data_IF_686378009016
#
_entry.id   IF_686378009016
#
_cell.length_a   1.000
_cell.length_b   1.000
_cell.length_c   1.000
_cell.angle_alpha   90.00
_cell.angle_beta   90.00
_cell.angle_gamma   90.00
#
_symmetry.space_group_name_H-M   'P 1'
#
loop_
_entity.id
_entity.type
_entity.pdbx_description
1 polymer ?
#
# COMPACT_ATOMS: atom_id res chain seq x y z
N UNK A 1 30.59 59.51 -38.36
CA UNK A 1 30.24 58.44 -37.07
C UNK A 1 28.88 57.30 -38.07
N UNK A 2 29.30 56.84 -37.85
CA UNK A 2 28.63 55.18 -38.59
C UNK A 2 28.74 54.10 -37.00
N UNK A 3 27.26 53.45 -37.09
CA UNK A 3 27.18 52.51 -35.60
C UNK A 3 27.55 50.83 -36.45
N UNK A 4 28.08 50.30 -35.71
CA UNK A 4 28.34 49.44 -36.01
C UNK A 4 27.23 48.25 -35.39
N UNK A 5 27.02 47.00 -36.91
CA UNK A 5 26.29 46.25 -36.53
C UNK A 5 26.53 45.43 -35.46
N UNK A 6 25.66 45.36 -34.50
CA UNK A 6 25.50 43.69 -33.69
C UNK A 6 25.27 42.74 -33.99
N UNK A 7 26.06 41.76 -34.02
CA UNK A 7 25.40 40.10 -34.76
C UNK A 7 25.18 39.45 -33.69
N UNK A 8 23.71 39.36 -33.59
CA UNK A 8 22.97 38.29 -32.53
C UNK A 8 23.80 36.43 -32.77
N UNK A 9 24.77 36.38 -31.92
CA UNK A 9 24.78 35.17 -31.93
C UNK A 9 23.57 33.83 -31.96
N UNK A 10 23.84 33.60 -32.63
CA UNK A 10 22.82 32.16 -33.31
C UNK A 10 22.48 31.09 -32.16
N UNK A 11 21.33 31.07 -31.79
CA UNK A 11 20.39 30.34 -30.53
C UNK A 11 20.55 28.87 -31.00
N UNK A 12 21.58 28.27 -30.26
CA UNK A 12 21.75 26.85 -30.14
C UNK A 12 21.14 26.69 -29.43
N UNK A 13 19.87 26.09 -29.72
CA UNK A 13 18.81 25.11 -28.57
C UNK A 13 19.65 24.10 -28.19
N UNK A 14 20.13 23.76 -27.06
CA UNK A 14 20.58 22.45 -26.59
C UNK A 14 19.45 21.83 -25.97
N UNK A 15 19.09 20.78 -26.69
CA UNK A 15 18.26 19.68 -26.44
C UNK A 15 18.78 19.65 -24.48
N UNK A 16 18.45 19.93 -23.54
CA UNK A 16 18.76 19.33 -22.55
C UNK A 16 17.75 17.87 -22.37
N UNK A 17 18.29 16.08 -22.54
CA UNK A 17 17.98 15.50 -22.53
C UNK A 17 16.73 15.55 -21.17
N UNK A 18 15.34 15.64 -21.32
CA UNK A 18 14.53 15.54 -20.33
C UNK A 18 14.85 14.20 -19.25
N UNK A 19 15.77 14.32 -18.78
CA UNK A 19 16.21 13.08 -17.75
C UNK A 19 14.73 12.96 -16.62
N UNK A 20 13.69 12.64 -17.17
CA UNK A 20 12.54 12.28 -16.60
C UNK A 20 13.40 11.58 -15.11
N UNK A 21 13.22 12.06 -14.22
CA UNK A 21 13.58 11.71 -12.83
C UNK A 21 12.78 9.98 -12.01
N UNK A 22 11.77 9.78 -12.94
CA UNK A 22 10.47 8.76 -12.68
C UNK A 22 11.35 7.59 -13.84
N UNK A 23 12.34 8.04 -14.45
CA UNK A 23 13.02 7.01 -15.35
C UNK A 23 13.70 5.83 -14.72
N UNK A 24 13.82 4.88 -14.66
CA UNK A 24 14.65 3.78 -14.18
C UNK A 24 14.99 2.66 -15.33
N UNK A 25 16.41 3.01 -15.39
CA UNK A 25 17.04 1.82 -16.43
C UNK A 25 16.60 0.34 -15.71
N UNK A 26 16.52 -0.33 -16.53
CA UNK A 26 15.86 -1.97 -16.29
C UNK A 26 17.33 -2.78 -16.50
N UNK A 27 18.34 -2.11 -16.18
CA UNK A 27 19.84 -3.29 -16.65
C UNK A 27 19.72 -3.72 -15.44
N UNK A 28 19.36 -3.34 -14.24
CA UNK A 28 18.77 -4.51 -12.63
C UNK A 28 18.86 -5.60 -12.71
N UNK A 29 17.50 -6.26 -13.96
CA UNK A 29 16.48 -6.78 -13.01
C UNK A 29 17.47 -8.33 -13.68
N UNK A 30 17.28 -9.46 -12.50
CA UNK A 30 16.89 -11.26 -12.66
C UNK A 30 16.67 -11.39 -13.95
N UNK A 31 17.61 -12.12 -15.21
CA UNK A 31 17.08 -13.42 -15.33
C UNK A 31 15.78 -14.01 -15.55
N UNK A 32 15.45 -13.99 -17.01
CA UNK A 32 13.95 -14.38 -17.56
C UNK A 32 13.59 -15.30 -16.48
N UNK A 33 12.83 -15.17 -15.49
CA UNK A 33 12.06 -15.83 -13.93
C UNK A 33 10.85 -16.82 -14.59
N UNK A 34 10.75 -17.64 -15.08
CA UNK A 34 9.57 -18.50 -15.98
C UNK A 34 8.03 -18.54 -15.11
N UNK A 35 7.23 -17.42 -15.36
CA UNK A 35 6.39 -16.97 -14.93
C UNK A 35 4.91 -17.53 -15.45
N UNK A 36 5.24 -18.79 -15.62
CA UNK A 36 4.28 -19.37 -16.55
C UNK A 36 3.22 -20.50 -14.96
N UNK A 37 4.50 -20.24 -14.04
CA UNK A 37 3.89 -21.32 -12.79
C UNK A 37 3.64 -20.10 -11.77
N UNK A 38 2.81 -18.93 -12.14
CA UNK A 38 2.51 -17.79 -10.99
C UNK A 38 1.31 -18.49 -10.74
N UNK A 39 0.18 -18.58 -11.56
CA UNK A 39 -1.07 -19.57 -10.93
C UNK A 39 -1.20 -20.20 -9.83
N UNK A 40 -0.07 -21.61 -9.75
CA UNK A 40 0.33 -22.02 -8.51
C UNK A 40 0.29 -21.25 -7.39
N UNK A 41 0.87 -20.27 -7.12
CA UNK A 41 1.44 -19.25 -5.81
C UNK A 41 0.07 -18.31 -6.01
N UNK A 42 -1.16 -18.45 -6.36
CA UNK A 42 -2.23 -17.96 -6.09
C UNK A 42 -3.01 -18.28 -5.14
N UNK A 43 -3.26 -17.24 -3.59
CA UNK A 43 -3.98 -17.62 -2.67
C UNK A 43 -5.80 -18.13 -3.09
N UNK A 44 -5.54 -19.17 -3.47
CA UNK A 44 -7.20 -20.33 -3.80
C UNK A 44 -6.91 -21.22 -3.27
N UNK A 45 -8.17 -22.08 -3.22
CA UNK A 45 -8.25 -23.50 -2.92
C UNK A 45 -7.57 -23.73 -1.44
N UNK A 46 -6.84 -25.05 -1.09
CA UNK A 46 -5.88 -24.73 -0.07
C UNK A 46 -5.25 -23.95 0.44
N UNK A 47 -4.53 -23.04 0.00
CA UNK A 47 -3.79 -21.83 0.63
C UNK A 47 -4.85 -20.91 1.47
N UNK A 48 -6.07 -21.00 0.59
CA UNK A 48 -7.19 -19.68 0.93
C UNK A 48 -7.45 -20.33 2.03
N UNK A 49 -7.80 -21.59 2.27
CA UNK A 49 -8.62 -22.23 2.92
C UNK A 49 -7.47 -22.02 5.03
N UNK A 50 -6.00 -22.69 4.38
CA UNK A 50 -5.30 -22.40 5.38
C UNK A 50 -5.16 -21.18 5.91
N UNK A 51 -4.76 -20.02 5.10
CA UNK A 51 -5.07 -18.29 5.63
C UNK A 51 -6.46 -18.37 6.45
N UNK A 52 -7.56 -18.95 5.89
CA UNK A 52 -8.55 -18.73 7.11
C UNK A 52 -8.67 -19.34 8.56
N UNK A 53 -7.58 -20.44 8.44
CA UNK A 53 -7.33 -21.03 9.14
C UNK A 53 -6.08 -20.15 10.29
N UNK A 54 -5.31 -19.70 9.89
CA UNK A 54 -4.22 -18.79 10.28
C UNK A 54 -5.36 -17.42 11.16
N UNK A 55 -6.32 -16.87 10.38
CA UNK A 55 -7.17 -15.74 10.59
C UNK A 55 -7.88 -16.11 12.09
N UNK A 56 -8.29 -17.45 11.49
CA UNK A 56 -9.15 -17.75 13.12
C UNK A 56 -8.40 -18.68 14.16
N UNK A 57 -7.46 -18.51 14.31
CA UNK A 57 -6.53 -19.11 15.98
C UNK A 57 -5.48 -17.47 15.99
N UNK A 58 -5.38 -16.79 15.23
CA UNK A 58 -4.66 -15.76 15.47
C UNK A 58 -5.41 -14.80 16.59
N UNK A 59 -4.86 -14.18 17.68
CA UNK A 59 -5.19 -13.66 18.60
C UNK A 59 -4.51 -12.55 18.55
N UNK A 60 -5.80 -11.31 18.18
CA UNK A 60 -4.94 -9.95 17.95
C UNK A 60 -5.83 -8.86 19.15
N UNK A 61 -4.91 -8.05 19.66
CA UNK A 61 -5.99 -7.21 20.50
C UNK A 61 -7.07 -7.13 20.56
N UNK A 62 -7.72 -6.52 21.53
CA UNK A 62 -9.22 -6.16 20.86
C UNK A 62 -9.59 -4.82 20.44
N UNK A 63 -8.54 -3.79 20.38
CA UNK A 63 -8.91 -2.33 19.84
C UNK A 63 -8.21 -2.95 18.34
N UNK A 64 -7.66 -3.66 17.99
CA UNK A 64 -7.69 -3.67 16.07
C UNK A 64 -9.05 -4.22 15.10
N UNK A 65 -8.93 -3.82 14.34
CA UNK A 65 -9.91 -4.20 13.20
C UNK A 65 -9.30 -5.85 12.90
N UNK A 66 -10.45 -6.52 12.52
CA UNK A 66 -10.95 -7.67 12.50
C UNK A 66 -10.85 -7.83 10.83
N UNK A 67 -9.70 -8.74 10.48
CA UNK A 67 -9.94 -9.58 9.46
C UNK A 67 -11.29 -10.85 9.10
N UNK A 68 -11.93 -10.66 8.03
CA UNK A 68 -13.35 -11.48 8.58
C UNK A 68 -12.76 -12.79 8.04
N UNK A 69 -13.48 -13.62 9.48
CA UNK A 69 -13.14 -15.01 9.32
C UNK A 69 -12.88 -16.07 7.95
N UNK A 70 -14.11 -15.69 7.12
CA UNK A 70 -14.69 -16.74 5.84
C UNK A 70 -13.87 -15.33 4.73
N UNK A 71 -13.13 -14.59 5.11
CA UNK A 71 -12.75 -13.86 3.77
C UNK A 71 -12.46 -15.13 2.50
N UNK A 72 -13.01 -13.69 1.08
CA UNK A 72 -13.02 -14.31 0.11
C UNK A 72 -14.42 -15.40 -0.08
N UNK A 73 -15.18 -15.63 0.81
CA UNK A 73 -16.75 -15.72 0.91
C UNK A 73 -17.60 -14.87 -0.13
N UNK A 74 -18.78 -15.43 -0.89
CA UNK A 74 -19.61 -14.52 -1.49
C UNK A 74 -20.21 -13.47 -0.32
N UNK A 75 -20.72 -14.15 0.84
CA UNK A 75 -21.35 -13.62 1.60
C UNK A 75 -20.94 -12.06 3.02
N UNK A 76 -19.29 -12.22 2.76
CA UNK A 76 -18.81 -10.86 3.12
C UNK A 76 -18.63 -9.63 2.79
N UNK A 77 -19.28 -9.58 1.30
CA UNK A 77 -18.48 -8.66 0.72
C UNK A 77 -16.77 -8.13 0.28
N UNK A 78 -16.48 -6.66 0.30
CA UNK A 78 -15.05 -6.56 -0.05
C UNK A 78 -14.49 -6.29 0.93
N UNK A 79 -13.30 -6.36 0.88
CA UNK A 79 -12.64 -5.98 2.58
C UNK A 79 -12.40 -4.72 2.41
N UNK A 80 -11.91 -3.90 3.95
CA UNK A 80 -12.25 -2.14 3.95
C UNK A 80 -10.48 -2.18 4.05
N UNK A 81 -10.35 -0.98 3.82
CA UNK A 81 -9.04 -0.27 3.72
C UNK A 81 -8.10 -1.03 5.49
N UNK A 82 -8.83 -1.04 6.30
CA UNK A 82 -8.29 -1.31 7.86
C UNK A 82 -7.94 -2.86 7.56
N UNK A 83 -8.96 -3.54 6.95
CA UNK A 83 -8.71 -4.85 6.99
C UNK A 83 -7.77 -5.24 6.03
N UNK A 84 -7.45 -4.80 4.72
CA UNK A 84 -6.84 -4.84 4.21
C UNK A 84 -5.20 -5.14 4.54
N UNK A 85 -4.86 -3.48 5.29
CA UNK A 85 -3.72 -3.26 6.12
C UNK A 85 -3.42 -4.13 7.17
N UNK A 86 -4.04 -4.53 7.65
CA UNK A 86 -4.14 -6.05 8.88
C UNK A 86 -3.78 -7.31 8.18
N UNK A 87 -4.87 -7.61 6.57
CA UNK A 87 -4.31 -8.69 6.15
C UNK A 87 -2.46 -8.73 5.95
N UNK A 88 -2.30 -7.85 5.32
CA UNK A 88 -0.66 -8.11 4.93
C UNK A 88 0.61 -7.50 5.81
N UNK A 89 -0.19 -7.09 6.77
CA UNK A 89 0.90 -7.10 8.24
C UNK A 89 1.05 -8.13 8.96
N UNK A 90 -0.09 -8.50 9.04
CA UNK A 90 0.18 -10.35 10.08
C UNK A 90 -0.19 -11.18 9.71
N UNK A 91 -1.41 -11.41 8.66
CA UNK A 91 -1.55 -12.77 8.07
C UNK A 91 -1.12 -13.63 7.51
N UNK A 92 -0.68 -12.36 6.04
CA UNK A 92 0.17 -12.95 5.28
C UNK A 92 1.58 -13.37 5.54
N UNK A 93 2.05 -12.71 5.76
CA UNK A 93 3.12 -12.91 6.44
C UNK A 93 3.08 -14.49 7.14
N UNK A 94 2.57 -14.88 8.06
CA UNK A 94 2.16 -16.21 8.88
C UNK A 94 1.61 -17.00 8.13
N UNK A 95 1.36 -16.78 6.89
CA UNK A 95 1.05 -17.61 5.65
C UNK A 95 2.33 -18.12 5.09
N UNK A 96 2.99 -17.34 4.68
CA UNK A 96 4.22 -17.55 3.66
C UNK A 96 5.26 -18.33 4.33
N UNK A 97 5.40 -18.22 6.01
CA UNK A 97 6.34 -18.60 6.97
C UNK A 97 6.10 -20.35 7.21
N UNK A 98 4.52 -20.12 6.97
CA UNK A 98 4.05 -21.24 7.63
C UNK A 98 4.47 -22.48 6.04
N UNK A 99 4.26 -22.31 4.92
CA UNK A 99 4.64 -22.82 3.66
C UNK A 99 5.64 -22.94 3.61
N UNK A 100 6.49 -21.78 3.76
CA UNK A 100 7.70 -21.95 3.90
C UNK A 100 8.36 -23.43 4.62
N UNK A 101 8.03 -23.31 5.76
CA UNK A 101 8.26 -24.57 7.15
C UNK A 101 8.08 -25.95 6.22
N UNK A 102 6.55 -25.69 6.00
CA UNK A 102 6.09 -27.18 5.46
C UNK A 102 7.02 -27.59 4.21
N UNK A 103 7.95 -26.69 3.51
CA UNK A 103 8.14 -27.50 2.21
C UNK A 103 9.52 -27.92 2.68
N UNK A 104 10.39 -27.60 3.60
CA UNK A 104 11.98 -28.05 4.32
C UNK A 104 11.14 -29.34 4.78
N UNK A 105 10.45 -29.73 5.39
CA UNK A 105 10.20 -30.63 6.12
C UNK A 105 9.94 -32.16 5.01
N UNK A 106 9.93 -31.93 3.96
CA UNK A 106 9.38 -33.07 2.82
C UNK A 106 10.69 -33.04 1.46
N UNK A 107 11.58 -32.65 1.65
CA UNK A 107 12.70 -32.83 0.59
C UNK A 107 13.27 -34.20 0.84
N UNK A 108 13.04 -34.92 -1.00
CA UNK A 108 13.61 -36.19 -1.40
C UNK A 108 14.54 -35.98 -2.01
N UNK A 109 15.52 -36.19 -2.26
CA UNK A 109 16.92 -35.92 -3.52
C UNK A 109 16.46 -35.85 -4.84
N UNK A 110 15.12 -36.72 -4.99
CA UNK A 110 14.58 -36.71 -6.87
C UNK A 110 14.20 -35.38 -7.00
N UNK A 111 13.57 -34.54 -6.19
CA UNK A 111 12.60 -33.52 -5.94
C UNK A 111 13.33 -32.26 -6.32
N UNK A 112 14.38 -32.07 -6.06
CA UNK A 112 15.44 -31.02 -6.20
C UNK A 112 15.83 -30.21 -7.42
N UNK A 113 15.50 -30.59 -8.48
CA UNK A 113 15.82 -30.08 -9.92
C UNK A 113 14.80 -29.55 -10.86
N UNK A 114 13.21 -29.80 -10.11
CA UNK A 114 12.29 -29.10 -10.66
C UNK A 114 11.73 -28.01 -9.47
N UNK A 115 12.24 -28.48 -8.44
CA UNK A 115 12.08 -27.29 -7.12
C UNK A 115 12.59 -25.98 -6.96
N UNK A 116 14.14 -25.93 -7.47
CA UNK A 116 14.71 -24.91 -7.97
C UNK A 116 13.99 -23.99 -8.53
N UNK A 117 13.42 -24.25 -9.95
CA UNK A 117 12.69 -23.04 -10.30
C UNK A 117 11.82 -22.43 -9.93
N UNK A 118 10.69 -23.55 -9.25
CA UNK A 118 9.22 -23.04 -8.24
C UNK A 118 9.88 -22.22 -6.72
N UNK A 119 10.77 -22.79 -6.35
CA UNK A 119 11.30 -22.23 -5.39
C UNK A 119 11.75 -20.79 -5.60
N UNK A 120 12.56 -20.61 -6.72
CA UNK A 120 13.12 -19.24 -6.83
C UNK A 120 11.99 -18.02 -7.37
N UNK A 121 11.27 -18.55 -8.11
CA UNK A 121 9.83 -17.72 -7.93
C UNK A 121 8.76 -17.79 -7.07
N UNK A 122 9.05 -18.07 -5.98
CA UNK A 122 8.53 -18.42 -4.86
C UNK A 122 9.38 -17.65 -3.83
N UNK A 123 10.58 -17.15 -3.66
CA UNK A 123 11.58 -16.40 -3.43
C UNK A 123 10.90 -14.81 -3.78
N UNK A 124 10.99 -14.74 -5.10
CA UNK A 124 11.11 -13.73 -5.71
C UNK A 124 9.68 -12.84 -5.25
N UNK A 125 8.41 -13.84 -5.27
CA UNK A 125 6.97 -13.38 -4.79
C UNK A 125 7.23 -12.95 -3.64
N UNK A 126 8.32 -14.05 -2.68
CA UNK A 126 7.65 -13.27 -0.97
C UNK A 126 8.92 -12.11 -0.94
N UNK A 127 10.07 -11.94 -1.62
CA UNK A 127 10.78 -10.46 -1.38
C UNK A 127 9.54 -9.60 -1.90
N UNK A 128 9.18 -9.42 -3.37
CA UNK A 128 7.96 -8.29 -3.44
C UNK A 128 7.05 -8.24 -2.42
N UNK A 129 6.32 -9.03 -1.64
CA UNK A 129 5.57 -9.28 -0.67
C UNK A 129 6.20 -8.18 0.25
N UNK A 130 7.60 -8.25 0.77
CA UNK A 130 7.69 -8.48 1.81
C UNK A 130 7.87 -6.68 1.89
N UNK A 131 8.57 -6.24 0.41
CA UNK A 131 8.44 -5.14 0.25
C UNK A 131 7.60 -4.13 0.04
N UNK A 132 6.17 -4.42 -0.43
CA UNK A 132 4.83 -4.03 -0.10
C UNK A 132 4.72 -3.58 1.26
N UNK A 133 4.82 -4.82 2.47
CA UNK A 133 4.37 -5.16 3.53
C UNK A 133 5.24 -4.02 4.52
N UNK A 134 6.49 -3.64 3.99
CA UNK A 134 7.37 -2.97 4.61
C UNK A 134 7.00 -1.37 4.30
N UNK A 135 6.30 -1.27 3.43
CA UNK A 135 5.78 -0.13 2.70
C UNK A 135 4.57 0.30 3.42
N UNK A 136 3.44 -0.87 3.55
CA UNK A 136 2.35 -0.26 4.32
C UNK A 136 2.45 -0.39 5.97
N UNK A 137 3.43 -0.95 6.20
CA UNK A 137 4.02 -0.43 7.88
C UNK A 137 4.49 0.40 8.34
N UNK A 138 5.00 1.24 7.03
CA UNK A 138 6.02 2.49 7.12
C UNK A 138 4.26 3.35 7.07
N UNK A 139 3.76 3.36 6.05
CA UNK A 139 2.55 3.94 5.62
C UNK A 139 1.51 4.60 6.87
N UNK A 140 1.47 3.27 7.28
CA UNK A 140 0.34 2.90 8.18
C UNK A 140 1.00 3.26 9.85
N UNK A 141 2.05 3.89 10.13
CA UNK A 141 2.99 4.30 11.00
C UNK A 141 2.12 5.90 11.86
N UNK A 142 2.05 5.74 13.18
CA UNK A 142 1.75 7.00 14.04
C UNK A 142 2.77 7.62 14.10
N UNK A 143 4.04 7.33 13.69
CA UNK A 143 5.23 8.26 13.68
C UNK A 143 6.03 8.68 12.48
N UNK A 144 6.59 9.46 11.93
CA UNK A 144 6.90 9.07 10.50
C UNK A 144 8.27 10.02 10.67
N UNK A 145 10.12 9.48 10.45
CA UNK A 145 10.85 10.67 10.27
C UNK A 145 11.12 10.93 8.63
N UNK A 146 12.48 11.39 8.68
CA UNK A 146 12.88 11.53 7.39
C UNK A 146 13.37 10.32 6.74
N UNK A 147 14.44 9.63 7.22
CA UNK A 147 14.63 7.93 7.51
C UNK A 147 13.46 7.08 6.61
N UNK A 148 12.50 7.39 7.27
CA UNK A 148 11.18 6.42 7.40
C UNK A 148 10.43 6.90 5.60
N UNK A 149 10.50 8.12 5.34
CA UNK A 149 10.38 8.38 3.98
C UNK A 149 10.65 8.03 3.04
N UNK A 150 12.50 7.84 3.09
CA UNK A 150 13.22 7.24 2.42
C UNK A 150 13.02 5.82 2.44
N UNK A 151 12.54 5.42 3.45
CA UNK A 151 12.63 3.61 3.50
C UNK A 151 11.52 3.29 2.61
N UNK A 152 10.44 3.91 3.17
CA UNK A 152 9.47 3.70 2.20
C UNK A 152 9.72 3.86 0.45
N UNK A 153 9.59 5.50 0.14
CA UNK A 153 10.07 4.93 -1.10
C UNK A 153 11.26 3.90 -2.00
N UNK A 154 12.67 3.17 -0.85
CA UNK A 154 13.50 2.66 -1.41
C UNK A 154 12.23 0.95 -1.48
N UNK A 155 11.36 0.45 -0.72
CA UNK A 155 10.17 -0.35 -0.67
C UNK A 155 9.65 -0.53 -1.69
N UNK A 156 8.72 0.70 -1.88
CA UNK A 156 7.93 1.10 -2.73
C UNK A 156 8.51 0.84 -4.43
N UNK A 157 9.34 1.07 -4.81
CA UNK A 157 10.50 0.82 -5.59
C UNK A 157 10.70 -0.20 -6.12
N UNK A 158 11.33 -0.62 -5.08
CA UNK A 158 11.58 -2.21 -5.31
C UNK A 158 10.22 -3.07 -5.23
N UNK A 159 9.38 -2.74 -4.95
CA UNK A 159 8.13 -3.38 -5.27
C UNK A 159 7.25 -3.55 -6.38
N UNK A 160 7.38 -2.18 -6.94
CA UNK A 160 6.69 -1.91 -7.93
C UNK A 160 7.74 -2.38 -9.45
N UNK A 161 9.54 -2.48 -9.44
CA UNK A 161 9.93 -2.96 -10.09
C UNK A 161 9.93 -4.94 -10.63
N UNK A 162 9.98 -5.18 -9.05
CA UNK A 162 9.90 -6.66 -9.17
C UNK A 162 8.29 -7.12 -9.42
N UNK A 163 7.35 -6.11 -9.11
CA UNK A 163 5.70 -6.49 -9.62
C UNK A 163 5.49 -6.35 -11.14
N UNK A 164 5.90 -5.35 -11.55
CA UNK A 164 6.23 -5.43 -13.32
C UNK A 164 6.92 -6.58 -13.78
N UNK A 165 7.79 -7.20 -13.38
CA UNK A 165 8.88 -8.35 -14.03
C UNK A 165 7.68 -9.56 -13.68
N UNK A 166 6.98 -9.79 -12.40
CA UNK A 166 6.60 -11.13 -11.72
C UNK A 166 5.11 -10.82 -12.38
N UNK A 167 4.62 -9.85 -12.85
CA UNK A 167 2.82 -9.72 -13.24
C UNK A 167 3.20 -8.32 -14.68
N UNK A 168 3.80 -8.82 -15.80
CA UNK A 168 4.05 -8.31 -16.80
C UNK A 168 2.72 -7.60 -17.27
N UNK A 169 1.81 -8.35 -17.58
CA UNK A 169 0.59 -8.11 -17.86
C UNK A 169 -0.48 -7.28 -17.50
N UNK A 170 0.07 -7.19 -16.40
CA UNK A 170 -0.78 -5.99 -15.38
C UNK A 170 -0.10 -4.70 -15.47
N UNK A 171 -1.26 -3.83 -15.99
CA UNK A 171 -1.00 -2.35 -15.85
C UNK A 171 -0.93 -1.69 -14.84
N UNK A 172 0.05 -0.50 -14.68
CA UNK A 172 -0.03 0.03 -13.43
C UNK A 172 -1.45 0.79 -13.21
N UNK A 173 -2.10 1.01 -12.12
CA UNK A 173 -2.94 1.34 -11.59
C UNK A 173 -2.53 3.15 -11.16
N UNK A 174 -3.66 3.93 -10.94
CA UNK A 174 -3.51 5.28 -10.49
C UNK A 174 -2.84 5.23 -9.02
N UNK A 175 -3.62 4.82 -8.41
CA UNK A 175 -2.67 3.88 -6.76
C UNK A 175 -1.49 3.93 -6.54
N UNK A 176 -1.13 3.53 -7.70
CA UNK A 176 0.73 2.85 -7.73
C UNK A 176 1.46 3.98 -7.74
N UNK A 177 0.83 5.28 -9.04
CA UNK A 177 1.51 6.77 -8.73
C UNK A 177 0.63 7.85 -7.74
N UNK A 178 -0.21 7.82 -7.07
CA UNK A 178 -0.40 8.04 -5.64
C UNK A 178 0.16 7.79 -4.60
N UNK A 179 0.74 6.13 -4.60
CA UNK A 179 1.82 5.42 -3.47
C UNK A 179 2.94 6.63 -3.77
N UNK A 180 3.45 6.90 -4.86
CA UNK A 180 4.73 7.31 -5.05
C UNK A 180 4.87 8.73 -4.42
N UNK A 181 4.46 9.62 -4.51
CA UNK A 181 3.60 10.99 -3.35
C UNK A 181 3.78 10.62 -2.15
N UNK A 182 3.18 9.36 -1.22
CA UNK A 182 3.55 9.29 0.36
C UNK A 182 5.21 9.88 0.61
N UNK A 183 6.20 10.00 0.65
CA UNK A 183 7.25 9.99 1.05
C UNK A 183 7.54 11.80 1.14
N UNK A 184 6.69 12.56 0.05
CA UNK A 184 6.42 13.78 -0.13
C UNK A 184 5.94 14.43 1.19
N UNK A 185 4.42 13.53 1.40
CA UNK A 185 3.00 14.40 1.78
C UNK A 185 3.79 13.49 3.82
N UNK A 186 4.50 13.09 3.75
CA UNK A 186 4.95 12.84 5.23
C UNK A 186 5.86 13.91 5.08
N UNK A 187 7.21 14.29 4.64
CA UNK A 187 7.64 15.53 5.04
C UNK A 187 6.83 16.67 5.02
N UNK A 188 5.84 16.77 4.31
CA UNK A 188 5.34 18.02 4.51
C UNK A 188 3.59 18.14 5.40
N UNK A 189 2.97 16.86 5.90
CA UNK A 189 2.30 17.00 6.73
C UNK A 189 2.20 15.49 7.89
N UNK A 190 3.29 15.36 7.85
CA UNK A 190 3.60 14.25 9.01
C UNK A 190 2.93 12.83 8.66
N UNK A 191 2.47 11.79 9.68
CA UNK A 191 2.17 10.68 9.57
C UNK A 191 0.79 10.62 8.93
N UNK A 192 0.23 9.29 7.66
CA UNK A 192 -0.89 9.93 7.32
C UNK A 192 -2.21 9.42 8.34
N UNK A 193 -1.97 8.98 9.58
CA UNK A 193 -3.27 8.54 10.49
C UNK A 193 -3.13 10.07 11.38
N UNK A 194 -2.37 11.02 11.13
CA UNK A 194 -2.85 12.79 11.36
C UNK A 194 -3.41 13.40 10.69
N UNK A 195 -2.93 13.10 9.55
CA UNK A 195 -3.39 13.66 8.10
C UNK A 195 -4.85 13.41 7.27
N UNK A 196 -5.22 12.01 7.86
CA UNK A 196 -6.31 11.51 7.09
C UNK A 196 -7.90 11.50 7.52
N UNK A 197 -8.37 11.68 6.34
CA UNK A 197 -9.50 12.32 6.25
C UNK A 197 -10.95 11.43 6.79
N UNK A 198 -10.58 10.78 7.89
CA UNK A 198 -11.68 10.16 8.91
C UNK A 198 -12.51 10.80 9.88
N UNK A 199 -11.97 12.25 10.47
CA UNK A 199 -12.57 13.19 10.88
C UNK A 199 -13.64 13.82 10.12
N UNK A 200 -12.84 14.16 9.14
CA UNK A 200 -14.49 14.31 7.69
C UNK A 200 -15.04 13.65 7.41
N UNK A 201 -14.77 12.48 7.17
CA UNK A 201 -16.27 11.18 7.04
C UNK A 201 -17.04 11.07 8.42
N UNK A 202 -15.87 11.34 9.62
CA UNK A 202 -17.10 10.99 10.33
C UNK A 202 -18.35 12.63 10.48
N UNK A 203 -18.04 13.20 10.48
CA UNK A 203 -18.01 14.74 10.31
C UNK A 203 -19.43 14.86 8.94
N UNK A 204 -19.35 14.33 8.00
CA UNK A 204 -20.21 13.83 6.96
C UNK A 204 -21.09 12.72 7.16
N UNK A 205 -20.58 12.05 7.84
CA UNK A 205 -21.60 11.00 8.40
C UNK A 205 -23.00 11.68 9.13
N UNK A 206 -22.46 12.23 10.41
CA UNK A 206 -22.96 13.32 11.31
C UNK A 206 -24.36 14.17 10.44
N UNK A 207 -23.54 15.02 9.56
CA UNK A 207 -24.16 16.34 8.53
C UNK A 207 -25.52 14.87 7.65
N UNK A 208 -25.13 13.47 7.28
CA UNK A 208 -26.02 13.07 6.43
C UNK A 208 -27.52 12.97 7.48
N UNK A 209 -27.05 12.72 9.10
CA UNK A 209 -28.25 12.13 9.82
C UNK A 209 -28.92 13.34 10.34
N UNK A 210 -28.45 14.48 9.99
CA UNK A 210 -29.28 15.78 10.54
C UNK A 210 -30.43 16.58 9.07
N UNK A 211 -32.03 16.59 9.84
CA UNK A 211 -32.54 16.81 9.24
C UNK A 211 -32.17 18.02 8.70
N UNK A 212 -32.31 18.84 8.00
CA UNK A 212 -32.28 20.24 7.57
C UNK A 212 -32.51 19.81 6.05
N UNK A 213 -33.68 19.87 5.85
CA UNK A 213 -34.50 20.26 4.66
C UNK A 213 -34.37 21.77 4.20
N UNK A 214 -32.78 22.17 4.29
CA UNK A 214 -32.93 23.83 3.91
C UNK A 214 -33.48 24.64 4.70
N UNK A 215 -33.89 23.95 6.33
CA UNK A 215 -34.31 25.36 7.67
C UNK A 215 -32.41 25.63 8.01
N UNK A 216 -32.13 26.35 7.73
CA UNK A 216 -30.99 27.25 8.61
C UNK A 216 -31.39 28.81 8.65
N UNK A 217 -32.64 28.60 9.39
CA UNK A 217 -32.65 29.89 10.43
C UNK A 217 -33.86 29.85 11.68
N UNK A 218 -34.23 28.91 12.31
CA UNK A 218 -35.30 29.15 13.36
C UNK A 218 -34.90 28.77 14.18
N UNK A 219 -33.81 27.75 14.86
CA UNK A 219 -33.35 27.43 16.47
C UNK A 219 -32.21 27.78 16.58
N UNK A 220 -31.69 29.14 16.22
CA UNK A 220 -30.53 29.41 17.63
C UNK A 220 -31.17 30.43 18.69
N UNK A 221 -32.57 30.57 18.71
CA UNK A 221 -32.73 31.40 19.71
C UNK A 221 -33.44 30.54 21.07
N UNK A 222 -32.84 29.43 21.00
CA UNK A 222 -33.00 28.48 21.78
C UNK A 222 -32.15 27.48 22.68
N UNK A 223 -31.06 27.84 22.05
CA UNK A 223 -29.36 27.61 22.74
C UNK A 223 -29.38 27.77 23.94
N UNK A 224 -29.88 27.57 25.09
CA UNK A 224 -29.67 28.15 26.49
C UNK A 224 -28.27 28.44 26.33
N UNK A 225 -27.61 29.47 26.71
CA UNK A 225 -26.29 29.46 27.19
C UNK A 225 -25.91 29.33 28.90
N UNK A 226 -27.38 29.07 29.40
CA UNK A 226 -26.68 28.24 30.64
C UNK A 226 -26.89 26.93 30.72
N UNK A 227 -27.01 26.10 29.58
CA UNK A 227 -26.38 24.40 29.74
C UNK A 227 -24.86 24.41 29.59
N UNK A 228 -24.06 25.33 29.26
CA UNK A 228 -22.69 25.54 29.24
C UNK A 228 -21.89 25.95 30.54
N UNK A 229 -22.28 26.14 31.19
CA UNK A 229 -21.87 26.62 32.88
C UNK A 229 -22.16 25.44 33.52
N UNK A 230 -23.11 24.36 33.81
CA UNK A 230 -23.11 23.33 34.45
C UNK A 230 -21.73 22.33 34.71
N UNK A 231 -21.28 22.29 33.64
CA UNK A 231 -20.27 21.32 33.59
C UNK A 231 -18.51 22.09 34.01
N UNK A 232 -18.72 23.28 35.08
CA UNK A 232 -16.99 23.39 34.80
C UNK A 232 -17.31 24.36 35.97
N UNK A 233 -17.56 22.86 37.15
CA UNK A 233 -17.21 23.18 38.76
C UNK A 233 -17.48 21.78 39.18
#
# INVERSE_FOLDING_TARGET
MPTPNTEHPSSGSAEIPSFDADYIPTSEIPSELDITALSDHQIKGEALEHLRQIISETIIPSSWTRVPRKMGSPSHGSLKAAEWALLYKVYIPFLMLSQQMSLDAHQSANTQRKMGQSEELANELAKNTFHLISAINIATSWTVSIDDATAFAEHWKKFRLSNQHLFPKQKSKPNHHFADHIPELFQRWGPAQASATWGYERLIGVFAKMPTNNKICMSINKINIFTLIKHLN
#
